data_IF_022589781110
#
_entry.id   IF_022589781110
#
_cell.length_a   1.000
_cell.length_b   1.000
_cell.length_c   1.000
_cell.angle_alpha   90.00
_cell.angle_beta   90.00
_cell.angle_gamma   90.00
#
_symmetry.space_group_name_H-M   'P 1'
#
loop_
_entity.id
_entity.type
_entity.pdbx_description
1 polymer ?
#
# COMPACT_ATOMS: atom_id res chain seq x y z
N UNK A 1 34.93 33.74 -9.71
CA UNK A 1 35.82 32.68 -9.07
C UNK A 1 37.04 32.68 -9.02
N UNK A 2 37.69 33.67 -7.59
CA UNK A 2 38.93 34.11 -8.23
C UNK A 2 40.37 32.77 -7.31
N UNK A 3 40.63 32.65 -8.49
CA UNK A 3 41.72 31.23 -7.94
C UNK A 3 43.14 32.46 -6.74
N UNK A 4 42.65 32.55 -5.97
CA UNK A 4 43.77 33.17 -5.08
C UNK A 4 44.86 32.00 -4.42
N UNK A 5 45.94 32.13 -5.48
CA UNK A 5 47.36 31.32 -5.34
C UNK A 5 47.69 32.23 -4.07
N UNK A 6 47.73 31.40 -2.93
CA UNK A 6 49.02 32.05 -2.30
C UNK A 6 50.80 31.71 -2.27
N UNK A 7 51.33 32.83 -2.76
CA UNK A 7 52.78 32.77 -3.27
C UNK A 7 52.96 32.25 -1.81
N UNK A 8 53.94 31.16 -1.84
CA UNK A 8 54.37 30.80 -0.02
C UNK A 8 55.93 31.73 -0.64
N UNK A 9 56.42 32.10 0.77
CA UNK A 9 57.37 33.09 0.86
C UNK A 9 58.55 32.62 1.44
N UNK A 10 59.94 32.24 0.35
CA UNK A 10 60.81 31.22 0.56
C UNK A 10 61.77 31.86 1.76
N UNK A 11 61.42 32.65 2.46
CA UNK A 11 62.35 33.49 3.36
C UNK A 11 62.21 33.20 4.63
N UNK A 12 61.00 32.40 4.93
CA UNK A 12 59.97 32.39 6.22
C UNK A 12 61.01 31.13 7.12
N UNK A 13 62.08 30.90 8.25
CA UNK A 13 62.12 29.99 8.63
C UNK A 13 60.85 29.03 8.77
N UNK A 14 60.56 28.12 8.98
CA UNK A 14 59.46 26.73 9.37
C UNK A 14 60.06 26.85 11.14
N UNK A 15 58.98 26.89 11.87
CA UNK A 15 58.91 26.15 13.22
C UNK A 15 59.18 24.76 12.68
N UNK A 16 60.47 24.42 13.51
CA UNK A 16 60.76 22.26 12.94
C UNK A 16 59.45 21.99 13.63
N UNK A 17 58.92 22.15 14.55
CA UNK A 17 57.69 21.29 15.04
C UNK A 17 57.00 21.38 13.76
N UNK A 18 56.47 22.23 12.76
CA UNK A 18 55.43 21.89 11.88
C UNK A 18 56.47 21.46 10.76
N UNK A 19 57.55 21.63 10.18
CA UNK A 19 58.29 21.45 9.01
C UNK A 19 58.42 19.37 9.64
N UNK A 20 57.92 18.53 11.00
CA UNK A 20 58.35 17.17 11.19
C UNK A 20 56.99 16.89 10.97
N UNK A 21 55.74 18.15 11.75
CA UNK A 21 54.34 17.46 11.34
C UNK A 21 54.16 17.21 9.40
N UNK A 22 54.41 18.25 8.88
CA UNK A 22 54.03 17.94 7.46
C UNK A 22 55.25 16.93 7.02
N UNK A 23 56.31 16.93 7.14
CA UNK A 23 57.00 15.42 7.05
C UNK A 23 56.45 14.36 7.41
N UNK A 24 56.06 13.99 8.26
CA UNK A 24 55.08 12.94 8.85
C UNK A 24 53.77 12.52 7.94
N UNK A 25 53.43 13.81 8.02
CA UNK A 25 52.05 14.06 7.00
C UNK A 25 52.41 13.41 5.61
N UNK A 26 53.38 13.84 4.95
CA UNK A 26 53.70 13.70 3.61
C UNK A 26 54.51 11.95 3.48
N UNK A 27 54.98 11.84 4.70
CA UNK A 27 55.34 10.41 4.57
C UNK A 27 54.05 9.18 4.61
N UNK A 28 53.24 9.77 5.88
CA UNK A 28 51.70 9.21 5.60
C UNK A 28 50.86 9.03 4.43
N UNK A 29 51.25 9.82 3.45
CA UNK A 29 50.42 10.17 2.48
C UNK A 29 51.06 9.34 1.38
N UNK A 30 52.70 9.41 1.22
CA UNK A 30 53.39 8.28 0.11
C UNK A 30 52.92 6.84 0.23
N UNK A 31 52.93 6.95 1.67
CA UNK A 31 52.66 5.10 2.34
C UNK A 31 51.31 4.65 2.26
N UNK A 32 49.84 5.58 1.96
CA UNK A 32 48.91 5.32 1.98
C UNK A 32 47.89 5.39 0.05
N UNK A 33 48.78 6.13 -0.78
CA UNK A 33 48.62 6.39 -1.88
C UNK A 33 49.13 5.47 -2.86
N UNK A 34 48.71 4.63 -3.29
CA UNK A 34 48.55 3.55 -4.04
C UNK A 34 47.83 3.37 -5.57
N UNK A 35 48.76 2.63 -6.47
CA UNK A 35 48.01 2.08 -7.79
C UNK A 35 46.57 1.72 -7.57
N UNK A 36 45.84 2.22 -8.46
CA UNK A 36 44.61 1.24 -8.61
C UNK A 36 44.43 -0.20 -8.61
N UNK A 37 45.29 -0.86 -9.07
CA UNK A 37 45.69 -1.78 -9.01
C UNK A 37 46.15 -3.14 -7.60
N UNK A 38 47.36 -2.18 -7.07
CA UNK A 38 47.46 -2.33 -5.76
C UNK A 38 45.92 -1.68 -4.62
N UNK A 39 45.66 -1.08 -5.08
CA UNK A 39 44.17 -0.92 -4.20
C UNK A 39 43.17 -2.08 -4.42
N UNK A 40 43.02 -2.95 -5.56
CA UNK A 40 42.71 -3.52 -5.87
C UNK A 40 42.49 -5.04 -5.29
N UNK A 41 43.96 -5.32 -4.91
CA UNK A 41 44.10 -6.45 -3.93
C UNK A 41 44.35 -6.20 -2.29
N UNK A 42 44.62 -5.12 -2.03
CA UNK A 42 44.46 -4.49 -0.27
C UNK A 42 43.19 -4.53 -0.35
N UNK A 43 41.87 -4.09 -1.16
CA UNK A 43 40.63 -4.23 -0.95
C UNK A 43 40.07 -5.67 -1.32
N UNK A 44 40.65 -6.26 -1.57
CA UNK A 44 39.81 -7.96 -2.36
C UNK A 44 38.99 -7.65 -3.26
N UNK A 45 39.11 -6.77 -4.12
CA UNK A 45 38.43 -6.20 -4.96
C UNK A 45 38.60 -6.62 -6.47
N UNK A 46 37.97 -6.75 -7.35
CA UNK A 46 38.21 -6.45 -8.95
C UNK A 46 38.55 -4.87 -9.20
N UNK A 47 39.46 -4.54 -10.47
CA UNK A 47 39.66 -3.56 -11.10
C UNK A 47 38.60 -2.66 -11.57
N UNK A 48 38.01 -3.54 -12.12
CA UNK A 48 36.48 -3.09 -12.97
C UNK A 48 35.37 -2.37 -11.93
N UNK A 49 35.68 -2.90 -10.24
CA UNK A 49 34.54 -2.39 -9.64
C UNK A 49 35.32 -1.19 -8.99
N UNK A 50 36.42 -1.12 -8.58
CA UNK A 50 37.11 0.18 -8.65
C UNK A 50 37.05 1.22 -9.66
N UNK A 51 37.09 0.75 -11.14
CA UNK A 51 36.65 1.44 -12.02
C UNK A 51 35.32 2.29 -12.11
N UNK A 52 34.08 1.40 -11.43
CA UNK A 52 33.04 1.91 -11.43
C UNK A 52 32.26 2.45 -9.97
N UNK A 53 33.33 2.30 -8.78
CA UNK A 53 33.44 3.50 -7.90
C UNK A 53 33.89 4.69 -8.37
N UNK A 54 35.01 5.15 -9.26
CA UNK A 54 35.71 6.38 -9.43
C UNK A 54 34.97 6.66 -10.36
N UNK A 55 33.80 6.17 -11.59
CA UNK A 55 32.67 6.55 -12.10
C UNK A 55 31.20 7.23 -11.32
N UNK A 56 31.67 6.41 -10.40
CA UNK A 56 30.42 7.04 -8.61
C UNK A 56 31.12 8.55 -7.97
N UNK A 57 32.05 8.88 -8.19
CA UNK A 57 32.80 9.75 -7.77
C UNK A 57 33.57 9.22 -6.60
N UNK A 58 33.87 8.41 -6.38
CA UNK A 58 35.30 8.06 -5.53
C UNK A 58 36.52 9.15 -5.35
N UNK A 59 37.18 9.14 -4.33
CA UNK A 59 37.85 9.66 -4.09
C UNK A 59 39.28 9.31 -5.13
N UNK A 60 40.20 10.64 -5.76
CA UNK A 60 41.80 9.99 -6.11
C UNK A 60 42.39 11.18 -6.26
N UNK A 61 43.92 11.05 -6.30
CA UNK A 61 44.20 12.03 -5.89
C UNK A 61 44.93 11.90 -7.08
N UNK A 62 45.38 11.79 -8.28
CA UNK A 62 45.80 11.43 -9.25
C UNK A 62 45.25 10.98 -10.36
N UNK A 63 43.96 11.63 -11.12
CA UNK A 63 43.71 10.90 -12.60
C UNK A 63 44.54 11.12 -13.75
N UNK A 64 45.35 9.84 -13.66
CA UNK A 64 46.17 9.44 -14.57
C UNK A 64 46.17 9.99 -15.99
N UNK A 65 46.71 10.66 -16.98
CA UNK A 65 46.69 10.54 -18.21
C UNK A 65 47.35 9.79 -19.22
N UNK A 66 47.29 9.51 -20.10
CA UNK A 66 47.22 8.77 -20.75
C UNK A 66 48.84 8.01 -20.35
N UNK A 67 49.09 6.99 -19.77
CA UNK A 67 50.14 5.87 -20.33
C UNK A 67 50.38 5.98 -18.31
N UNK A 68 49.89 7.10 -17.84
CA UNK A 68 49.82 7.59 -15.55
C UNK A 68 49.21 6.36 -15.47
N UNK A 69 49.74 6.02 -14.36
CA UNK A 69 49.01 4.97 -13.02
C UNK A 69 47.87 5.89 -12.14
N UNK A 70 46.49 5.54 -12.27
CA UNK A 70 45.50 6.34 -11.31
C UNK A 70 46.16 5.84 -9.95
N UNK A 71 46.43 7.30 -9.42
CA UNK A 71 46.70 6.97 -7.78
C UNK A 71 45.31 7.36 -6.92
N UNK A 72 45.07 6.27 -5.65
CA UNK A 72 44.15 6.39 -5.06
C UNK A 72 44.30 5.88 -3.57
N UNK A 73 44.39 7.16 -2.60
CA UNK A 73 44.27 7.36 -1.29
C UNK A 73 43.48 5.98 -0.62
N UNK A 74 43.76 5.16 -0.30
CA UNK A 74 43.22 4.01 0.14
C UNK A 74 42.35 4.17 1.42
N UNK A 75 42.54 5.47 2.53
CA UNK A 75 42.06 6.05 3.29
C UNK A 75 40.56 6.69 3.40
N UNK A 76 40.97 8.03 1.86
CA UNK A 76 39.74 8.08 1.96
C UNK A 76 38.91 7.58 0.82
N UNK A 77 39.04 6.74 0.59
CA UNK A 77 38.11 5.40 -0.40
C UNK A 77 37.61 4.54 1.08
N UNK A 78 37.93 4.11 1.74
CA UNK A 78 37.56 3.26 2.82
C UNK A 78 36.44 4.11 3.64
N UNK A 79 36.73 5.77 4.15
CA UNK A 79 36.03 6.28 4.55
C UNK A 79 34.57 7.00 3.73
N UNK A 80 34.70 6.91 2.13
CA UNK A 80 33.55 6.81 1.07
C UNK A 80 32.97 6.11 1.28
N UNK A 81 33.54 4.47 1.52
CA UNK A 81 32.70 3.27 1.61
C UNK A 81 32.10 3.33 2.37
N UNK A 82 32.36 3.55 3.74
CA UNK A 82 31.67 3.71 5.23
C UNK A 82 30.57 4.67 4.96
N UNK A 83 30.50 5.80 4.28
CA UNK A 83 29.76 6.90 4.43
C UNK A 83 28.74 6.84 3.36
N UNK A 84 28.80 5.75 2.16
CA UNK A 84 27.78 5.00 1.81
C UNK A 84 26.91 3.67 1.80
N UNK A 85 27.98 2.94 2.44
CA UNK A 85 27.14 2.32 3.41
C UNK A 85 26.03 2.29 4.47
N UNK A 86 26.63 3.45 5.61
CA UNK A 86 25.91 4.45 5.68
C UNK A 86 24.13 4.61 6.05
N UNK A 87 24.49 5.28 4.17
CA UNK A 87 23.62 5.55 3.67
C UNK A 87 22.88 5.04 2.93
N UNK A 88 23.08 3.82 2.37
CA UNK A 88 22.36 2.38 2.15
C UNK A 88 21.84 2.05 3.05
N UNK A 89 22.30 1.83 4.48
CA UNK A 89 21.49 1.51 5.50
C UNK A 89 20.81 2.84 6.12
N UNK A 90 20.63 3.90 6.50
CA UNK A 90 19.73 4.65 6.49
C UNK A 90 18.79 4.81 5.47
N UNK A 91 18.71 4.49 4.21
CA UNK A 91 18.06 4.02 3.15
C UNK A 91 17.08 3.14 3.59
N UNK A 92 17.78 2.16 4.02
CA UNK A 92 16.88 0.84 4.16
C UNK A 92 16.27 0.58 5.22
N UNK A 93 16.61 1.03 6.36
CA UNK A 93 15.72 1.61 7.72
C UNK A 93 15.23 2.53 8.31
N UNK A 94 15.17 3.56 7.12
CA UNK A 94 14.06 4.80 7.06
C UNK A 94 12.82 4.20 7.46
N UNK A 95 12.66 4.58 8.49
CA UNK A 95 10.81 4.42 8.85
C UNK A 95 10.36 5.07 8.43
N UNK A 96 9.51 5.03 7.26
CA UNK A 96 8.39 5.41 6.67
C UNK A 96 7.55 6.69 7.40
N UNK A 97 8.53 7.88 7.20
CA UNK A 97 8.24 9.04 7.67
C UNK A 97 6.60 9.52 7.63
N UNK A 98 5.62 8.89 9.10
CA UNK A 98 4.22 9.30 9.12
C UNK A 98 3.03 10.32 8.70
N UNK A 99 4.13 11.09 8.26
CA UNK A 99 3.92 12.63 7.76
C UNK A 99 4.00 13.25 5.93
N UNK A 100 4.85 12.38 5.93
CA UNK A 100 5.76 12.75 4.43
C UNK A 100 5.23 11.84 2.75
N UNK A 101 4.79 10.68 3.19
CA UNK A 101 3.56 9.94 2.75
C UNK A 101 2.20 10.17 2.13
N UNK A 102 1.90 11.32 2.38
CA UNK A 102 0.30 12.17 2.19
C UNK A 102 -0.25 12.61 0.79
N UNK A 103 1.13 12.96 -0.21
CA UNK A 103 1.09 13.22 -1.56
C UNK A 103 1.85 12.85 -2.82
N UNK A 104 2.49 12.03 -2.75
CA UNK A 104 2.95 11.35 -3.75
C UNK A 104 1.46 10.50 -4.27
N UNK A 105 1.44 10.92 -5.92
CA UNK A 105 0.50 10.39 -6.60
C UNK A 105 0.76 8.83 -6.96
N UNK A 106 0.10 7.84 -6.35
CA UNK A 106 0.17 6.66 -6.65
C UNK A 106 0.76 6.40 -8.09
N UNK A 107 2.01 5.56 -8.07
CA UNK A 107 2.37 5.28 -9.67
C UNK A 107 1.09 4.19 -10.19
N UNK A 108 1.25 3.79 -10.92
CA UNK A 108 0.26 2.83 -11.74
C UNK A 108 0.47 1.74 -11.28
N UNK A 109 1.42 0.72 -10.93
CA UNK A 109 1.72 -0.20 -10.40
C UNK A 109 1.06 -0.40 -8.90
N UNK A 110 1.41 0.81 -8.08
CA UNK A 110 0.85 0.59 -6.65
C UNK A 110 -0.95 0.42 -6.88
N UNK A 111 -1.51 1.42 -8.07
CA UNK A 111 -2.88 1.39 -8.07
C UNK A 111 -3.63 0.22 -8.08
N UNK A 112 -2.73 -0.57 -9.20
CA UNK A 112 -3.39 -1.96 -9.79
C UNK A 112 -3.31 -2.45 -7.97
N UNK A 113 -2.23 -2.27 -7.52
CA UNK A 113 -2.00 -3.69 -6.45
C UNK A 113 -2.99 -2.77 -5.41
N UNK A 114 -3.48 -1.46 -4.82
CA UNK A 114 -4.76 -1.29 -4.57
C UNK A 114 -5.71 -1.97 -4.78
N UNK A 115 -6.14 -1.93 -5.97
CA UNK A 115 -7.67 -2.61 -6.83
C UNK A 115 -7.53 -4.18 -6.58
N UNK A 116 -6.47 -4.49 -6.82
CA UNK A 116 -6.38 -6.33 -6.86
C UNK A 116 -6.56 -6.36 -5.00
N UNK A 117 -5.54 -5.48 -4.42
CA UNK A 117 -6.35 -5.89 -2.38
C UNK A 117 -7.66 -5.64 -2.12
N UNK A 118 -8.10 -4.85 -2.90
CA UNK A 118 -9.94 -4.17 -2.38
C UNK A 118 -10.69 -5.23 -3.19
N UNK A 119 -9.91 -6.13 -4.39
CA UNK A 119 -10.83 -7.02 -4.99
C UNK A 119 -10.58 -8.50 -4.02
N UNK A 120 -9.95 -8.02 -3.07
CA UNK A 120 -9.11 -9.83 -2.66
C UNK A 120 -10.04 -9.46 -1.34
N UNK A 121 -10.32 -8.40 -0.77
CA UNK A 121 -10.86 -8.15 0.12
C UNK A 121 -12.49 -8.38 0.62
N UNK A 122 -13.31 -8.06 -1.14
CA UNK A 122 -14.39 -8.08 -1.30
C UNK A 122 -14.43 -9.92 -1.32
N UNK A 123 -13.42 -10.50 -2.12
CA UNK A 123 -13.44 -11.85 -2.21
C UNK A 123 -13.86 -12.50 -0.68
N UNK A 124 -12.49 -11.99 0.12
CA UNK A 124 -12.56 -12.99 1.27
C UNK A 124 -13.67 -13.04 2.64
N UNK A 125 -15.21 -11.38 2.24
CA UNK A 125 -15.85 -11.00 2.98
C UNK A 125 -17.15 -11.97 2.26
N UNK A 126 -17.01 -12.15 0.99
CA UNK A 126 -18.20 -13.03 0.85
C UNK A 126 -17.69 -14.80 0.77
N UNK A 127 -16.12 -14.84 0.79
CA UNK A 127 -16.46 -16.52 1.39
C UNK A 127 -16.68 -16.32 3.09
N UNK A 128 -15.87 -15.24 3.55
CA UNK A 128 -16.81 -15.42 5.36
C UNK A 128 -18.03 -15.45 5.16
N UNK A 129 -18.91 -15.19 4.02
CA UNK A 129 -20.39 -14.64 4.28
C UNK A 129 -20.78 -13.29 5.30
N UNK A 130 -20.01 -12.74 4.95
CA UNK A 130 -20.43 -11.35 5.54
C UNK A 130 -21.00 -10.29 4.04
N UNK A 131 -20.52 -10.95 3.16
CA UNK A 131 -21.24 -9.50 2.07
C UNK A 131 -22.11 -10.99 0.85
N UNK A 132 -23.18 -10.42 1.05
CA UNK A 132 -23.98 -11.31 0.00
C UNK A 132 -24.61 -10.17 -1.41
N UNK A 133 -24.08 -10.92 -2.34
CA UNK A 133 -24.97 -10.44 -3.43
C UNK A 133 -26.46 -9.65 -3.44
N UNK A 134 -26.87 -8.37 -3.22
CA UNK A 134 -27.78 -7.77 -3.07
C UNK A 134 -28.66 -8.30 -4.24
N UNK A 135 -29.08 -8.67 -5.46
CA UNK A 135 -29.78 -8.83 -6.34
C UNK A 135 -30.46 -10.52 -6.03
N UNK A 136 -29.53 -11.19 -5.53
CA UNK A 136 -30.11 -12.58 -4.69
C UNK A 136 -30.65 -12.39 -3.68
N UNK A 137 -30.25 -11.74 -2.95
CA UNK A 137 -31.59 -11.30 -1.97
C UNK A 137 -32.44 -10.64 -2.26
N UNK A 138 -32.49 -10.22 -2.92
CA UNK A 138 -34.21 -8.80 -3.07
C UNK A 138 -34.94 -10.43 -4.30
N UNK A 139 -33.88 -10.72 -5.34
CA UNK A 139 -34.96 -11.48 -5.64
C UNK A 139 -35.41 -13.00 -5.18
N UNK A 140 -34.66 -13.08 -3.61
CA UNK A 140 -35.37 -14.40 -2.89
C UNK A 140 -36.58 -13.90 -2.16
N UNK A 141 -36.44 -12.03 -1.87
CA UNK A 141 -37.37 -11.91 -0.79
C UNK A 141 -38.63 -11.49 -2.05
N UNK A 142 -38.47 -10.90 -3.31
CA UNK A 142 -39.72 -11.29 -4.38
C UNK A 142 -40.66 -12.69 -4.20
N UNK A 143 -39.47 -13.92 -4.63
CA UNK A 143 -40.34 -15.22 -4.51
C UNK A 143 -41.02 -15.63 -3.63
N UNK A 144 -40.46 -15.12 -2.30
CA UNK A 144 -40.94 -15.44 -0.69
C UNK A 144 -42.23 -14.78 -0.84
N UNK A 145 -42.48 -13.20 -1.12
CA UNK A 145 -43.58 -12.47 -0.84
C UNK A 145 -44.50 -12.85 -1.81
N UNK A 146 -44.07 -13.36 -3.47
CA UNK A 146 -44.77 -13.62 -4.22
C UNK A 146 -45.34 -15.46 -3.70
N UNK A 147 -44.43 -16.42 -2.80
CA UNK A 147 -45.27 -17.21 -2.51
C UNK A 147 -46.62 -16.91 -1.39
N UNK A 148 -46.27 -16.13 -0.76
CA UNK A 148 -46.76 -16.07 0.88
C UNK A 148 -48.20 -15.32 0.23
N UNK A 149 -48.20 -14.37 -0.86
CA UNK A 149 -49.56 -13.62 -1.32
C UNK A 149 -50.00 -14.91 -1.90
N UNK A 150 -49.92 -15.73 -3.03
CA UNK A 150 -50.40 -16.88 -3.63
C UNK A 150 -51.41 -17.85 -2.36
N UNK A 151 -50.32 -18.05 -1.48
CA UNK A 151 -50.80 -18.90 -0.48
C UNK A 151 -51.83 -18.44 0.04
N UNK A 152 -52.02 -16.81 0.51
CA UNK A 152 -53.37 -16.09 1.45
C UNK A 152 -53.98 -16.62 0.62
N UNK A 153 -53.98 -15.87 -0.63
CA UNK A 153 -55.31 -16.04 -1.78
C UNK A 153 -55.92 -17.00 -2.28
N UNK A 154 -55.12 -18.45 -1.50
CA UNK A 154 -56.00 -19.52 -1.84
C UNK A 154 -56.61 -19.99 -1.08
N UNK A 155 -56.65 -19.43 0.22
CA UNK A 155 -57.02 -19.54 1.35
C UNK A 155 -58.86 -19.55 1.16
N UNK A 156 -59.43 -18.56 0.77
CA UNK A 156 -60.65 -18.34 0.42
C UNK A 156 -61.63 -19.91 -0.52
N UNK A 157 -60.96 -20.44 -1.46
CA UNK A 157 -60.93 -21.61 -2.87
C UNK A 157 -60.79 -22.55 -1.51
N UNK A 158 -59.92 -22.81 -0.80
CA UNK A 158 -60.24 -24.11 0.20
C UNK A 158 -61.33 -24.12 1.52
N UNK A 159 -61.38 -23.00 1.84
CA UNK A 159 -62.36 -22.38 2.39
C UNK A 159 -63.69 -23.38 1.92
N UNK A 160 -64.50 -22.52 1.08
CA UNK A 160 -65.73 -22.67 0.13
C UNK A 160 -65.41 -24.58 -0.06
N UNK A 161 -64.18 -24.76 -0.68
CA UNK A 161 -64.58 -26.63 -0.66
C UNK A 161 -65.07 -27.31 0.62
N UNK A 162 -64.30 -26.66 1.54
CA UNK A 162 -64.22 -27.25 2.86
C UNK A 162 -65.82 -27.33 3.60
N UNK A 163 -66.80 -26.06 2.69
CA UNK A 163 -67.82 -26.01 3.28
C UNK A 163 -69.30 -27.02 2.38
N UNK A 164 -68.85 -27.96 1.99
CA UNK A 164 -69.89 -29.09 1.73
C UNK A 164 -71.25 -29.31 2.74
N UNK A 165 -71.97 -28.91 1.42
CA UNK A 165 -73.68 -28.93 2.31
C UNK A 165 -74.39 -27.93 2.92
N UNK A 166 -73.63 -26.18 2.92
CA UNK A 166 -73.75 -25.12 2.88
C UNK A 166 -74.67 -24.59 1.56
N UNK A 167 -75.67 -24.10 1.24
CA UNK A 167 -76.22 -23.27 0.22
C UNK A 167 -75.40 -22.17 -0.56
N UNK A 168 -75.32 -22.24 -1.96
CA UNK A 168 -74.40 -21.82 -2.96
C UNK A 168 -74.27 -20.56 -2.70
N UNK A 169 -75.37 -19.54 -2.13
CA UNK A 169 -75.59 -18.12 -2.15
C UNK A 169 -74.80 -17.60 -1.10
N UNK A 170 -74.92 -18.73 0.54
CA UNK A 170 -73.95 -17.94 1.11
C UNK A 170 -72.58 -18.20 1.16
N UNK A 171 -71.98 -19.72 0.48
CA UNK A 171 -70.86 -20.00 0.00
C UNK A 171 -70.21 -18.42 -1.08
N UNK A 172 -70.77 -17.92 -1.97
CA UNK A 172 -70.15 -16.78 -2.89
C UNK A 172 -70.40 -15.59 -1.87
N UNK A 173 -71.43 -15.59 -0.85
CA UNK A 173 -70.86 -13.90 -0.35
C UNK A 173 -69.82 -14.13 0.90
N UNK A 174 -70.05 -15.77 1.49
CA UNK A 174 -68.35 -15.73 2.14
C UNK A 174 -67.34 -15.85 1.67
N UNK A 175 -66.89 -16.06 0.64
CA UNK A 175 -65.97 -16.09 -0.88
C UNK A 175 -65.25 -15.37 -0.62
N UNK A 176 -66.38 -13.93 -1.25
CA UNK A 176 -66.29 -12.26 -1.46
C UNK A 176 -65.73 -11.50 -0.58
N UNK A 177 -66.35 -12.19 1.02
CA UNK A 177 -66.11 -11.60 2.36
C UNK A 177 -64.59 -12.49 2.53
N UNK A 178 -64.02 -13.24 2.62
CA UNK A 178 -62.46 -13.40 2.71
C UNK A 178 -61.42 -13.42 1.71
N UNK A 179 -61.89 -13.26 0.50
CA UNK A 179 -61.51 -12.45 -0.43
C UNK A 179 -60.92 -11.50 0.04
N UNK A 180 -61.72 -10.07 0.28
CA UNK A 180 -61.95 -9.05 0.76
C UNK A 180 -60.16 -8.59 2.10
N UNK A 181 -60.81 -10.09 3.08
CA UNK A 181 -60.23 -9.81 4.18
C UNK A 181 -58.94 -10.32 4.10
N UNK A 182 -58.52 -11.21 3.23
CA UNK A 182 -57.26 -11.80 2.61
C UNK A 182 -56.34 -10.77 2.29
N UNK A 183 -57.20 -9.77 0.97
CA UNK A 183 -56.45 -8.63 0.47
C UNK A 183 -56.11 -7.76 1.31
N UNK A 184 -56.83 -7.14 1.98
CA UNK A 184 -56.60 -6.04 3.09
C UNK A 184 -55.72 -6.26 4.06
N UNK A 185 -55.51 -7.62 4.83
CA UNK A 185 -54.54 -8.16 5.32
C UNK A 185 -53.02 -8.15 4.61
N UNK A 186 -53.12 -8.55 3.32
CA UNK A 186 -52.05 -8.25 2.54
C UNK A 186 -51.61 -6.48 2.35
N UNK A 187 -51.99 -6.16 2.29
CA UNK A 187 -52.37 -4.54 1.92
C UNK A 187 -51.69 -4.02 3.69
N UNK A 188 -52.15 -4.24 4.49
CA UNK A 188 -51.70 -4.01 6.01
C UNK A 188 -50.70 -4.41 6.24
N UNK A 189 -49.85 -5.82 5.86
CA UNK A 189 -48.50 -6.88 5.56
C UNK A 189 -47.61 -5.74 4.94
N UNK A 190 -48.12 -5.13 3.23
CA UNK A 190 -46.99 -4.70 2.95
C UNK A 190 -46.67 -2.64 3.59
N UNK A 191 -48.28 -2.22 3.92
CA UNK A 191 -47.67 -0.85 4.74
C UNK A 191 -46.65 -1.43 5.91
N UNK A 192 -46.93 -2.57 6.83
CA UNK A 192 -45.65 -3.08 8.21
C UNK A 192 -44.39 -2.89 7.52
N UNK A 193 -44.06 -3.66 6.13
CA UNK A 193 -42.91 -3.92 5.50
C UNK A 193 -42.10 -2.83 5.81
N UNK A 194 -42.74 -1.67 4.78
CA UNK A 194 -42.42 -0.53 4.09
C UNK A 194 -42.17 0.31 5.46
N UNK A 195 -43.03 0.39 6.62
CA UNK A 195 -42.37 0.80 7.59
C UNK A 195 -41.07 0.28 8.06
N UNK A 196 -41.05 -1.11 8.41
CA UNK A 196 -39.88 -1.25 9.41
C UNK A 196 -38.97 -1.20 8.46
N UNK A 197 -39.04 -1.36 6.87
CA UNK A 197 -37.78 -0.83 6.08
C UNK A 197 -37.20 0.81 6.08
N UNK A 198 -38.13 1.68 6.45
CA UNK A 198 -37.65 3.10 6.38
C UNK A 198 -37.19 3.12 8.19
N UNK A 199 -37.45 2.83 8.92
CA UNK A 199 -36.94 2.66 10.49
C UNK A 199 -35.66 2.04 10.48
N UNK A 200 -35.16 1.27 9.84
CA UNK A 200 -33.97 0.69 9.46
C UNK A 200 -33.06 1.69 9.39
N UNK A 201 -32.20 1.97 10.25
CA UNK A 201 -31.36 2.81 10.41
C UNK A 201 -29.93 1.83 10.39
N UNK A 202 -28.97 1.68 9.05
CA UNK A 202 -27.95 0.93 8.98
C UNK A 202 -26.81 1.30 9.69
N UNK A 203 -26.78 2.62 10.07
CA UNK A 203 -25.51 3.07 10.99
C UNK A 203 -25.70 3.45 12.65
N UNK A 204 -26.69 2.84 13.42
CA UNK A 204 -27.06 3.08 14.68
C UNK A 204 -26.24 1.71 15.37
N UNK A 205 -26.36 0.66 14.72
CA UNK A 205 -25.82 -0.85 14.92
C UNK A 205 -24.37 -0.76 15.48
N UNK A 206 -23.86 0.40 14.67
CA UNK A 206 -22.10 0.42 14.33
C UNK A 206 -21.40 1.43 15.26
N UNK A 207 -22.30 1.60 16.27
CA UNK A 207 -21.71 2.43 17.18
C UNK A 207 -21.23 2.02 18.70
N UNK A 208 -21.98 0.99 19.13
CA UNK A 208 -21.86 0.41 20.42
C UNK A 208 -20.80 -0.39 20.65
N UNK A 209 -19.76 -0.79 19.39
CA UNK A 209 -18.83 -2.00 19.12
C UNK A 209 -17.22 -1.20 19.17
#
# INVERSE_FOLDING_TARGET
>A
MSRSSRRRDPLRRRDPAAAVEDAVESAERSDRVVSLSRAAVLLGRNRETLSAWMAKGMPVEGRGGTGEAVLVDLKRVVEWLEARAREDERRKFARPDPGAEGDRPLTTREKIELAKLAGQTMKNGKDAGYLVPRPVVEAAFERCLGIVRISVMAVPERLVREMSGFPEDRKAVWRKKAIRSCAASLEEAAESIATAMSTFDPGADAADE
#
